data_IF_521897806961
#
_entry.id   IF_521897806961
#
_cell.length_a   1.000
_cell.length_b   1.000
_cell.length_c   1.000
_cell.angle_alpha   90.00
_cell.angle_beta   90.00
_cell.angle_gamma   90.00
#
_symmetry.space_group_name_H-M   'P 1'
#
loop_
_entity.id
_entity.type
_entity.pdbx_description
1 polymer ?
#
# COMPACT_ATOMS: atom_id res chain seq x y z
N UNK A 1 16.59 -13.62 -13.27
CA UNK A 1 16.19 -14.14 -11.84
C UNK A 1 15.31 -14.93 -12.64
N UNK A 2 15.03 -16.19 -11.55
CA UNK A 2 14.14 -17.59 -12.30
C UNK A 2 12.19 -16.57 -12.08
N UNK A 3 12.16 -16.56 -13.29
CA UNK A 3 10.40 -16.30 -13.31
C UNK A 3 9.68 -17.50 -12.41
N UNK A 4 9.84 -18.58 -12.57
CA UNK A 4 9.44 -19.67 -11.78
C UNK A 4 8.96 -19.16 -10.59
N UNK A 5 10.30 -18.37 -9.35
CA UNK A 5 10.20 -18.84 -8.15
C UNK A 5 9.30 -17.65 -7.82
N UNK A 6 9.11 -16.37 -8.52
CA UNK A 6 7.78 -15.38 -7.89
C UNK A 6 6.48 -15.92 -8.16
N UNK A 7 6.17 -16.49 -9.01
CA UNK A 7 4.87 -17.36 -9.32
C UNK A 7 4.44 -18.40 -8.32
N UNK A 8 5.80 -19.25 -7.87
CA UNK A 8 5.43 -20.09 -6.72
C UNK A 8 4.98 -19.26 -5.28
N UNK A 9 6.08 -18.30 -5.19
CA UNK A 9 5.97 -17.70 -4.15
C UNK A 9 4.53 -17.08 -3.84
N UNK A 10 3.34 -16.16 -4.66
CA UNK A 10 2.34 -15.84 -5.07
C UNK A 10 1.72 -16.68 -4.85
N UNK A 11 1.93 -17.56 -5.11
CA UNK A 11 0.38 -19.34 -5.58
C UNK A 11 0.75 -19.65 -4.28
N UNK A 12 1.57 -19.39 -3.21
CA UNK A 12 1.29 -20.07 -2.05
C UNK A 12 0.78 -18.88 -0.72
N UNK A 13 0.95 -17.61 -1.56
CA UNK A 13 0.48 -16.54 -0.70
C UNK A 13 -1.44 -16.56 -0.74
N UNK A 14 -1.44 -16.79 -2.11
CA UNK A 14 -3.09 -17.07 -2.45
C UNK A 14 -3.79 -18.28 -1.51
N UNK A 15 -2.70 -19.53 -1.85
CA UNK A 15 -3.44 -20.57 -0.81
C UNK A 15 -3.45 -19.99 0.70
N UNK A 16 -2.16 -19.32 1.16
CA UNK A 16 -2.65 -19.35 3.08
C UNK A 16 -3.61 -17.97 2.66
N UNK A 17 -4.19 -17.12 2.19
CA UNK A 17 -5.40 -16.21 2.08
C UNK A 17 -6.45 -17.00 2.41
N UNK A 18 -6.70 -18.51 1.78
CA UNK A 18 -7.83 -18.82 1.64
C UNK A 18 -7.80 -19.70 2.78
N UNK A 19 -6.61 -19.98 3.38
CA UNK A 19 -6.86 -21.19 5.07
C UNK A 19 -6.70 -20.23 6.15
N UNK A 20 -6.52 -18.70 5.79
CA UNK A 20 -6.83 -17.29 7.31
C UNK A 20 -8.08 -17.23 7.00
N UNK A 21 -8.53 -16.61 8.18
CA UNK A 21 -9.69 -15.88 8.49
C UNK A 21 -9.26 -14.55 8.05
N UNK A 22 -10.45 -14.33 7.69
CA UNK A 22 -10.71 -12.35 6.85
C UNK A 22 -9.73 -11.41 7.51
N UNK A 23 -9.74 -11.70 9.07
CA UNK A 23 -9.19 -10.61 9.89
C UNK A 23 -7.85 -10.58 9.82
N UNK A 24 -7.07 -11.90 9.54
CA UNK A 24 -5.92 -11.99 9.62
C UNK A 24 -5.07 -11.72 7.90
N UNK A 25 -5.93 -12.07 6.84
CA UNK A 25 -5.59 -11.80 5.72
C UNK A 25 -5.51 -10.29 5.71
N UNK A 26 -6.55 -9.50 5.80
CA UNK A 26 -6.70 -7.68 6.28
C UNK A 26 -5.51 -7.16 7.14
N UNK A 27 -4.94 -8.01 8.27
CA UNK A 27 -3.97 -7.24 8.93
C UNK A 27 -3.09 -7.49 8.25
N UNK A 28 -1.87 -8.73 7.36
CA UNK A 28 -1.06 -9.10 6.71
C UNK A 28 -1.43 -7.95 5.58
N UNK A 29 -2.30 -7.57 5.25
CA UNK A 29 -2.59 -7.03 3.75
C UNK A 29 -1.91 -7.52 3.12
N UNK A 30 -2.42 -9.17 2.63
CA UNK A 30 -1.57 -10.44 1.49
C UNK A 30 -1.72 -9.56 0.53
N UNK A 31 -3.20 -8.95 0.13
CA UNK A 31 -2.85 -8.61 -1.28
C UNK A 31 -1.87 -7.17 -1.82
N UNK A 32 -1.79 -6.31 -0.55
CA UNK A 32 -0.73 -5.39 -1.05
C UNK A 32 1.08 -6.31 -1.00
N UNK A 33 0.94 -7.27 -0.60
CA UNK A 33 1.78 -8.00 -0.21
C UNK A 33 2.56 -8.30 -1.67
N UNK A 34 1.62 -9.37 -2.08
CA UNK A 34 1.57 -9.51 -3.79
C UNK A 34 2.00 -8.77 -4.66
N UNK A 35 1.34 -7.19 -4.74
CA UNK A 35 1.67 -6.03 -5.29
C UNK A 35 3.20 -5.92 -5.12
N UNK A 36 3.51 -6.10 -3.93
CA UNK A 36 4.98 -5.47 -4.09
C UNK A 36 5.83 -6.47 -4.42
N UNK A 37 5.56 -7.77 -4.33
CA UNK A 37 6.28 -8.77 -5.03
C UNK A 37 6.77 -8.36 -6.24
N UNK A 38 5.45 -8.17 -6.97
CA UNK A 38 5.66 -8.46 -8.35
C UNK A 38 5.76 -6.84 -8.85
N UNK A 39 6.37 -5.75 -7.93
CA UNK A 39 7.01 -4.71 -8.34
C UNK A 39 8.53 -5.09 -8.34
N UNK A 40 8.71 -5.61 -7.21
CA UNK A 40 10.60 -5.66 -6.84
C UNK A 40 10.71 -7.04 -8.10
N UNK A 41 10.17 -7.92 -8.39
CA UNK A 41 10.27 -8.50 -9.33
C UNK A 41 10.62 -7.70 -10.73
N UNK A 42 9.97 -7.00 -11.27
CA UNK A 42 9.80 -5.62 -12.61
C UNK A 42 11.07 -5.26 -12.16
N UNK A 43 11.66 -4.88 -11.39
CA UNK A 43 13.04 -3.78 -10.63
C UNK A 43 13.86 -4.50 -10.53
N UNK A 44 14.32 -5.87 -10.13
CA UNK A 44 15.05 -6.66 -10.14
C UNK A 44 16.11 -6.75 -11.04
N UNK A 45 16.03 -6.78 -12.21
CA UNK A 45 17.40 -6.83 -13.44
C UNK A 45 17.93 -5.50 -13.03
N UNK A 46 17.81 -4.43 -12.70
CA UNK A 46 18.19 -3.07 -12.65
C UNK A 46 18.50 -2.62 -11.33
N UNK A 47 18.10 -2.66 -10.71
CA UNK A 47 18.04 -2.89 -8.92
C UNK A 47 18.70 -3.83 -7.82
N UNK A 48 19.88 -3.75 -7.37
CA UNK A 48 20.11 -5.08 -6.95
C UNK A 48 19.28 -4.69 -5.10
N UNK A 49 19.05 -3.64 -4.81
CA UNK A 49 18.13 -3.41 -4.11
C UNK A 49 16.85 -4.56 -3.82
N UNK A 50 16.53 -4.15 -4.95
CA UNK A 50 14.95 -5.12 -5.03
C UNK A 50 15.09 -6.67 -5.37
N UNK A 51 16.22 -7.10 -5.72
CA UNK A 51 16.52 -8.52 -5.58
C UNK A 51 17.17 -8.79 -4.51
N UNK A 52 17.67 -8.09 -3.15
CA UNK A 52 17.43 -8.29 -1.78
C UNK A 52 16.25 -8.73 -0.97
N UNK A 53 15.44 -7.24 -1.26
CA UNK A 53 14.20 -7.29 -0.89
C UNK A 53 13.32 -8.32 -1.08
N UNK A 54 13.28 -8.86 -2.34
CA UNK A 54 12.52 -9.92 -2.74
C UNK A 54 12.97 -11.54 -1.75
N UNK A 55 14.47 -11.89 -1.81
CA UNK A 55 14.63 -12.53 -1.18
C UNK A 55 14.90 -12.55 0.63
N UNK A 56 13.94 -11.14 1.07
CA UNK A 56 13.77 -11.16 2.52
C UNK A 56 12.82 -11.65 2.66
N UNK A 57 12.22 -10.80 1.49
CA UNK A 57 10.22 -10.80 1.87
C UNK A 57 9.74 -12.68 1.76
N UNK A 58 10.38 -13.49 0.82
CA UNK A 58 10.48 -14.36 0.91
C UNK A 58 10.68 -15.67 2.12
N UNK A 59 11.90 -15.37 2.26
CA UNK A 59 12.25 -15.98 3.59
C UNK A 59 10.78 -15.56 4.87
N UNK A 60 10.86 -14.32 4.80
CA UNK A 60 10.16 -13.71 5.91
C UNK A 60 8.60 -14.59 5.43
N UNK A 61 7.86 -14.78 4.45
CA UNK A 61 6.74 -15.23 4.28
C UNK A 61 6.89 -16.91 4.92
N UNK A 62 7.76 -17.42 4.12
CA UNK A 62 7.72 -18.89 5.21
C UNK A 62 7.94 -18.65 6.27
N UNK A 63 8.45 -17.64 7.33
CA UNK A 63 8.31 -17.40 8.56
C UNK A 63 7.20 -17.50 9.10
N UNK A 64 5.96 -16.58 8.19
CA UNK A 64 4.83 -16.00 8.55
C UNK A 64 3.95 -17.10 8.18
N UNK A 65 4.15 -18.26 7.44
CA UNK A 65 3.40 -19.35 7.16
C UNK A 65 3.50 -20.48 8.27
N UNK A 66 4.58 -20.57 8.36
CA UNK A 66 4.68 -21.44 9.68
C UNK A 66 3.88 -21.10 11.15
N UNK A 67 3.62 -20.34 10.89
CA UNK A 67 3.35 -19.79 12.85
C UNK A 67 1.91 -19.02 12.51
N UNK A 68 1.49 -18.66 11.24
CA UNK A 68 0.39 -17.92 10.97
C UNK A 68 -1.09 -18.08 11.69
N UNK A 69 -1.17 -19.16 12.23
CA UNK A 69 -2.41 -19.35 13.86
C UNK A 69 -1.95 -19.10 15.07
N UNK A 70 -0.89 -18.54 15.20
CA UNK A 70 -0.46 -18.05 16.64
C UNK A 70 0.15 -16.60 16.49
N UNK A 71 -0.27 -15.82 15.77
CA UNK A 71 0.22 -14.24 15.36
C UNK A 71 -0.33 -13.35 16.80
N UNK A 72 0.90 -12.99 16.94
CA UNK A 72 0.22 -12.18 18.36
C UNK A 72 0.91 -10.35 17.33
N UNK A 73 -0.03 -9.43 17.95
CA UNK A 73 0.26 -8.21 17.87
C UNK A 73 1.13 -7.79 17.40
N UNK A 74 2.97 -8.20 18.11
CA UNK A 74 3.76 -8.01 17.67
C UNK A 74 4.50 -8.64 16.44
N UNK A 75 3.99 -9.74 15.80
CA UNK A 75 4.22 -10.21 14.86
C UNK A 75 3.83 -9.49 13.27
N UNK A 76 2.53 -9.14 13.46
CA UNK A 76 1.84 -8.13 12.77
C UNK A 76 2.45 -6.98 12.57
N UNK A 77 3.06 -6.40 13.46
CA UNK A 77 3.86 -5.15 13.61
C UNK A 77 5.42 -5.24 13.01
N UNK A 78 5.80 -6.14 13.44
CA UNK A 78 7.12 -6.84 12.49
C UNK A 78 7.12 -7.30 11.04
N UNK A 79 5.76 -7.47 10.53
CA UNK A 79 5.67 -8.14 9.18
C UNK A 79 4.86 -6.62 8.96
N UNK A 80 4.26 -5.73 9.08
CA UNK A 80 3.86 -4.48 8.87
C UNK A 80 5.38 -3.34 8.59
N UNK A 81 6.11 -3.67 9.50
CA UNK A 81 7.56 -2.88 9.42
C UNK A 81 8.60 -3.62 8.54
N UNK A 82 8.65 -4.23 8.26
CA UNK A 82 9.49 -5.37 7.02
C UNK A 82 8.65 -4.63 6.17
N UNK A 83 7.57 -4.75 5.51
CA UNK A 83 6.40 -4.33 4.41
C UNK A 83 6.56 -2.70 4.12
N UNK A 84 6.79 -2.08 5.42
CA UNK A 84 6.96 -0.27 4.70
C UNK A 84 8.42 -0.42 4.47
N UNK A 85 9.19 -0.90 5.21
CA UNK A 85 11.17 -0.77 4.37
C UNK A 85 10.79 -0.79 3.17
N UNK A 86 10.45 -2.03 2.49
CA UNK A 86 10.27 -2.63 1.12
C UNK A 86 9.71 -1.39 0.39
N UNK A 87 7.88 -1.10 0.81
CA UNK A 87 7.39 -0.26 0.23
C UNK A 87 8.39 1.36 -0.06
N UNK A 88 8.84 1.73 1.09
CA UNK A 88 9.71 2.92 1.24
C UNK A 88 10.89 3.12 0.06
N UNK A 89 11.29 2.05 0.01
CA UNK A 89 12.68 1.62 -1.35
C UNK A 89 11.40 2.32 -2.64
N UNK A 90 10.49 1.55 -3.24
CA UNK A 90 10.01 1.39 -4.01
C UNK A 90 9.57 2.55 -4.50
N UNK A 91 8.85 3.58 -3.26
CA UNK A 91 8.41 4.68 -3.36
C UNK A 91 9.63 5.61 -3.58
N UNK A 92 10.60 5.55 -3.16
CA UNK A 92 11.75 6.56 -3.40
C UNK A 92 13.03 6.64 -4.71
N UNK A 93 12.75 4.84 -4.74
CA UNK A 93 14.18 4.78 -6.28
C UNK A 93 13.27 4.63 -7.42
N UNK A 94 12.14 3.99 -7.34
CA UNK A 94 11.21 3.89 -8.64
C UNK A 94 10.13 4.85 -8.70
N UNK A 95 9.68 5.30 -7.64
CA UNK A 95 8.64 6.70 -7.98
C UNK A 95 7.55 5.93 -8.02
N UNK A 96 7.30 4.88 -7.44
CA UNK A 96 5.74 4.23 -7.29
C UNK A 96 5.03 4.72 -5.79
N UNK A 97 3.65 4.56 -6.32
CA UNK A 97 2.97 5.15 -4.98
C UNK A 97 1.83 4.05 -4.39
N UNK A 98 1.34 4.37 -3.10
CA UNK A 98 0.70 3.69 -2.44
C UNK A 98 -0.98 3.66 -3.26
N UNK A 99 -1.58 2.99 -3.29
CA UNK A 99 -3.41 2.74 -3.59
C UNK A 99 -3.98 4.46 -2.57
N UNK A 100 -4.89 4.93 -3.40
CA UNK A 100 -5.33 6.12 -2.93
C UNK A 100 -4.29 6.98 -2.19
N UNK A 101 -3.18 7.22 -2.53
CA UNK A 101 -2.32 8.18 -1.85
C UNK A 101 -2.47 9.40 -2.01
N UNK A 102 -2.85 9.71 -2.91
CA UNK A 102 -3.22 11.52 -3.54
C UNK A 102 -5.03 11.89 -2.75
N UNK A 103 -5.26 10.77 -2.86
CA UNK A 103 -6.83 11.02 -2.49
C UNK A 103 -6.94 11.56 -0.85
N UNK A 104 -5.67 10.73 -0.14
CA UNK A 104 -5.47 10.96 1.29
C UNK A 104 -5.33 11.88 1.56
N UNK A 105 -4.25 12.91 1.02
CA UNK A 105 -3.67 13.77 1.32
C UNK A 105 -4.61 15.10 0.89
N UNK A 106 -4.89 14.93 -0.19
CA UNK A 106 -5.42 16.00 -1.06
C UNK A 106 -7.12 15.99 -0.20
N UNK A 107 -7.91 14.95 0.14
CA UNK A 107 -8.75 15.21 1.29
C UNK A 107 -8.53 15.24 2.66
N UNK A 108 -7.15 15.72 3.34
CA UNK A 108 -6.99 16.21 4.42
C UNK A 108 -6.79 17.64 4.09
N UNK A 109 -6.43 18.12 2.98
CA UNK A 109 -5.46 19.32 2.72
C UNK A 109 -7.09 20.16 2.21
N UNK A 110 -8.00 19.19 1.17
CA UNK A 110 -9.21 19.76 1.44
C UNK A 110 -10.22 20.23 2.32
N UNK A 111 -10.63 19.19 3.63
CA UNK A 111 -10.93 19.86 4.69
C UNK A 111 -10.46 21.33 4.98
N UNK A 112 -9.26 21.32 5.31
CA UNK A 112 -8.13 22.43 6.14
C UNK A 112 -8.33 23.51 5.27
N UNK A 113 -8.49 23.33 3.88
CA UNK A 113 -9.34 24.63 3.10
C UNK A 113 -10.31 24.57 3.44
N UNK A 114 -11.51 23.87 3.36
CA UNK A 114 -12.67 23.67 3.59
C UNK A 114 -13.16 24.76 4.74
N UNK A 115 -12.25 24.76 5.63
CA UNK A 115 -12.85 25.69 7.26
C UNK A 115 -12.81 26.81 6.60
N UNK A 116 -12.04 27.84 6.19
CA UNK A 116 -11.58 28.97 6.02
C UNK A 116 -13.16 29.66 5.03
N UNK A 117 -12.73 28.63 4.23
CA UNK A 117 -14.14 29.00 2.95
C UNK A 117 -15.73 29.03 3.80
N UNK A 118 -15.98 27.71 4.77
CA UNK A 118 -17.12 27.77 5.21
C UNK A 118 -17.32 29.02 6.08
N UNK A 119 -16.18 29.23 6.92
CA UNK A 119 -16.17 30.45 7.96
C UNK A 119 -16.57 31.62 6.87
N UNK A 120 -16.12 31.99 6.19
CA UNK A 120 -15.44 33.46 4.99
C UNK A 120 -17.05 33.80 4.17
N UNK A 121 -17.59 32.64 3.91
CA UNK A 121 -18.52 32.74 3.16
C UNK A 121 -19.53 32.34 3.26
N UNK A 122 -20.23 31.60 4.58
CA UNK A 122 -21.52 30.69 5.10
C UNK A 122 -21.55 31.37 6.49
N UNK A 123 -20.39 31.94 6.94
CA UNK A 123 -20.54 31.98 8.57
C UNK A 123 -20.69 30.40 9.59
N UNK A 124 -20.16 29.49 8.49
CA UNK A 124 -20.67 27.87 9.09
C UNK A 124 -20.01 27.13 8.27
N UNK A 125 -18.59 26.63 8.88
CA UNK A 125 -17.88 26.03 9.07
C UNK A 125 -18.02 24.35 8.52
N UNK A 126 -19.36 23.99 9.14
CA UNK A 126 -20.34 22.71 8.65
C UNK A 126 -20.68 22.82 7.37
N UNK A 127 -20.12 23.80 6.28
CA UNK A 127 -20.65 24.17 5.24
C UNK A 127 -19.62 24.01 3.97
N UNK A 128 -18.76 24.12 5.18
CA UNK A 128 -17.01 24.65 4.06
C UNK A 128 -16.33 23.38 3.85
N UNK A 129 -16.30 22.53 5.30
CA UNK A 129 -15.99 21.31 5.60
C UNK A 129 -16.26 20.13 4.07
N UNK A 130 -17.24 20.11 3.81
CA UNK A 130 -17.71 19.16 2.45
C UNK A 130 -17.47 19.45 1.78
N UNK A 131 -17.66 21.02 1.16
CA UNK A 131 -16.88 21.44 -0.04
C UNK A 131 -15.69 21.18 -0.22
N UNK A 132 -14.98 21.38 0.70
CA UNK A 132 -13.35 21.24 1.03
C UNK A 132 -12.96 19.99 0.46
N UNK A 133 -14.09 18.94 1.00
CA UNK A 133 -13.29 17.65 0.94
C UNK A 133 -13.56 17.06 -0.35
N UNK A 134 -14.79 17.31 -1.15
CA UNK A 134 -15.11 17.14 -1.95
C UNK A 134 -14.68 17.50 -3.40
N UNK A 135 -13.86 18.61 -2.98
CA UNK A 135 -12.90 19.44 -4.11
C UNK A 135 -11.51 18.33 -3.58
N UNK A 136 -10.42 17.97 -2.65
CA UNK A 136 -10.07 17.27 -2.35
C UNK A 136 -9.87 16.26 -2.92
N UNK A 137 -11.16 15.15 -2.79
CA UNK A 137 -10.86 13.73 -3.08
C UNK A 137 -11.60 14.15 -4.98
N UNK A 138 -11.90 15.19 -5.50
CA UNK A 138 -11.60 15.46 -6.89
C UNK A 138 -10.24 15.35 -7.41
N UNK A 139 -9.65 16.53 -7.05
CA UNK A 139 -8.29 16.41 -7.23
C UNK A 139 -7.36 15.02 -6.83
N UNK A 140 -7.62 14.58 -5.66
CA UNK A 140 -6.88 13.05 -5.31
C UNK A 140 -6.85 11.95 -6.17
N UNK A 141 -8.60 11.93 -6.38
CA UNK A 141 -8.67 10.53 -7.02
C UNK A 141 -8.36 10.65 -8.21
N UNK A 142 -8.33 12.05 -8.74
CA UNK A 142 -7.66 12.16 -10.71
C UNK A 142 -6.44 11.94 -10.44
N UNK A 143 -5.72 12.38 -9.45
CA UNK A 143 -4.27 11.64 -8.98
C UNK A 143 -3.58 10.58 -9.22
N UNK A 144 -4.25 9.90 -8.01
CA UNK A 144 -4.63 8.59 -8.10
C UNK A 144 -4.94 7.62 -9.18
N UNK A 145 -5.70 7.70 -10.19
CA UNK A 145 -6.05 7.63 -11.68
C UNK A 145 -5.33 7.79 -12.32
N UNK A 146 -4.67 8.53 -12.60
CA UNK A 146 -3.23 8.98 -13.38
C UNK A 146 -2.32 7.91 -12.96
N UNK A 147 -1.59 8.29 -11.85
CA UNK A 147 -1.05 6.79 -11.26
C UNK A 147 -1.18 5.76 -11.38
N UNK A 148 -2.66 5.14 -11.60
CA UNK A 148 -3.17 4.15 -12.25
C UNK A 148 -2.53 3.35 -13.16
N UNK A 149 -2.59 4.58 -14.44
CA UNK A 149 -2.99 4.61 -16.20
C UNK A 149 -1.67 4.57 -16.12
N UNK A 150 -0.45 5.10 -15.45
CA UNK A 150 0.93 4.87 -15.54
C UNK A 150 1.64 3.69 -15.01
N UNK A 151 0.79 2.65 -14.73
CA UNK A 151 1.55 1.79 -13.60
C UNK A 151 2.12 1.89 -12.51
N UNK A 152 2.10 3.17 -11.94
CA UNK A 152 2.65 3.33 -10.46
C UNK A 152 2.46 3.16 -9.33
N UNK A 153 1.05 2.33 -9.21
CA UNK A 153 1.06 1.64 -8.02
C UNK A 153 1.35 0.64 -7.51
N UNK A 154 1.39 0.75 -6.42
CA UNK A 154 2.33 -0.69 -5.48
C UNK A 154 0.59 -1.14 -4.30
#
# INVERSE_FOLDING_TARGET
>A
MNPERVEELIKNIEEMKHDVDEKTVTKLELDKYIRIIKRLDSFSTNCEECQKYLVELENHFENISSQVHQFTKEDYKNHNTKTNQVTSHLQKTHHLTSENYYMTIFMSVGISLGIPIGLLLFDNVALGMPIGMSIGIAIGTGLDADAKKRGKII
#
